data_IF_000712395437
#
_entry.id   IF_000712395437
#
_cell.length_a   1.000
_cell.length_b   1.000
_cell.length_c   1.000
_cell.angle_alpha   90.00
_cell.angle_beta   90.00
_cell.angle_gamma   90.00
#
_symmetry.space_group_name_H-M   'P 1'
#
loop_
_entity.id
_entity.type
_entity.pdbx_description
1 polymer ?
#
# COMPACT_ATOMS: atom_id res chain seq x y z
N UNK A 1 -6.28 37.40 4.88
CA UNK A 1 -6.14 37.19 3.64
C UNK A 1 -6.90 35.58 3.06
N UNK A 2 -7.78 35.42 2.51
CA UNK A 2 -8.04 34.25 2.27
C UNK A 2 -7.72 33.61 1.28
N UNK A 3 -7.16 32.32 1.53
CA UNK A 3 -6.20 32.12 0.43
C UNK A 3 -7.00 31.63 -0.95
N UNK A 4 -5.88 31.47 -1.89
CA UNK A 4 -6.98 32.23 -3.29
C UNK A 4 -8.13 30.41 -3.89
N UNK A 5 -7.15 29.55 -2.90
CA UNK A 5 -7.98 28.19 -2.86
C UNK A 5 -9.49 28.39 -2.42
N UNK A 6 -9.47 29.16 -1.29
CA UNK A 6 -10.90 29.29 -0.31
C UNK A 6 -11.84 30.06 -1.50
N UNK A 7 -11.22 31.19 -2.42
CA UNK A 7 -12.49 32.26 -2.89
C UNK A 7 -13.25 30.89 -3.73
N UNK A 8 -11.95 29.69 -4.22
CA UNK A 8 -12.59 29.04 -5.81
C UNK A 8 -13.67 27.82 -5.04
N UNK A 9 -13.22 27.43 -3.68
CA UNK A 9 -13.89 26.60 -2.77
C UNK A 9 -15.54 27.41 -2.52
N UNK A 10 -15.28 28.70 -1.98
CA UNK A 10 -16.87 29.25 -2.12
C UNK A 10 -17.77 29.13 -2.94
N UNK A 11 -16.79 29.89 -4.35
CA UNK A 11 -17.70 29.77 -5.90
C UNK A 11 -17.90 28.57 -6.15
N UNK A 12 -17.47 27.46 -6.07
CA UNK A 12 -17.49 26.27 -6.71
C UNK A 12 -18.75 25.45 -5.41
N UNK A 13 -19.04 26.03 -4.44
CA UNK A 13 -20.20 25.39 -3.57
C UNK A 13 -21.12 26.14 -3.50
N UNK A 14 -21.56 27.57 -3.98
CA UNK A 14 -22.59 28.24 -4.31
C UNK A 14 -22.79 27.95 -5.50
N UNK A 15 -22.20 27.48 -6.32
CA UNK A 15 -23.13 27.16 -8.00
C UNK A 15 -23.48 25.69 -7.65
N UNK A 16 -23.11 24.84 -7.12
CA UNK A 16 -23.33 23.84 -6.37
C UNK A 16 -24.71 23.63 -5.56
N UNK A 17 -24.97 24.62 -4.81
CA UNK A 17 -26.13 24.97 -4.10
C UNK A 17 -26.81 25.19 -4.76
N UNK A 18 -26.91 26.10 -5.88
CA UNK A 18 -27.80 26.97 -7.11
C UNK A 18 -28.30 25.51 -7.61
N UNK A 19 -27.51 24.69 -8.19
CA UNK A 19 -27.86 23.65 -8.94
C UNK A 19 -28.56 22.44 -8.19
N UNK A 20 -28.93 22.58 -7.23
CA UNK A 20 -30.00 21.30 -5.72
C UNK A 20 -28.92 20.55 -5.51
N UNK A 21 -27.37 20.94 -5.33
CA UNK A 21 -26.26 19.45 -5.17
C UNK A 21 -25.99 20.26 -3.92
N UNK A 22 -26.86 20.00 -2.84
CA UNK A 22 -26.56 20.17 -1.08
C UNK A 22 -25.73 19.63 -0.52
N UNK A 23 -25.12 17.72 -1.15
CA UNK A 23 -24.65 16.86 -0.53
C UNK A 23 -22.72 17.35 -1.40
N UNK A 24 -22.76 17.35 -2.40
CA UNK A 24 -21.97 18.06 -3.03
C UNK A 24 -21.13 19.16 -2.28
N UNK A 25 -21.53 20.47 -2.18
CA UNK A 25 -21.97 21.78 -1.86
C UNK A 25 -21.24 21.23 -0.22
N UNK A 26 -22.11 20.89 0.56
CA UNK A 26 -21.05 20.15 1.68
C UNK A 26 -20.07 19.54 2.17
N UNK A 27 -19.76 18.61 0.82
CA UNK A 27 -18.65 18.32 0.52
C UNK A 27 -17.11 19.17 0.49
N UNK A 28 -17.87 20.14 -0.71
CA UNK A 28 -16.57 21.23 -0.73
C UNK A 28 -16.09 22.19 0.21
N UNK A 29 -17.26 22.19 1.17
CA UNK A 29 -16.77 22.87 2.38
C UNK A 29 -16.25 22.17 3.42
N UNK A 30 -16.27 21.20 3.37
CA UNK A 30 -15.71 19.98 4.46
C UNK A 30 -14.00 19.64 4.12
N UNK A 31 -13.66 20.22 2.89
CA UNK A 31 -12.80 19.66 1.73
C UNK A 31 -11.65 20.55 1.87
N UNK A 32 -10.26 20.10 2.06
CA UNK A 32 -9.18 21.44 1.57
C UNK A 32 -8.69 21.72 0.02
N UNK A 33 -9.22 22.88 -0.64
CA UNK A 33 -8.73 23.14 -1.80
C UNK A 33 -7.60 23.75 -2.41
N UNK A 34 -7.12 23.49 -3.16
CA UNK A 34 -5.63 24.15 -3.31
C UNK A 34 -5.30 24.49 -4.91
N UNK A 35 -4.44 25.20 -4.88
CA UNK A 35 -3.92 25.69 -6.04
C UNK A 35 -2.51 24.77 -6.36
N UNK A 36 -2.08 24.38 -7.23
CA UNK A 36 -1.18 23.25 -7.32
C UNK A 36 -0.11 23.81 -8.28
N UNK A 37 1.17 24.12 -8.38
CA UNK A 37 1.93 24.79 -9.35
C UNK A 37 1.51 26.52 -9.35
N UNK A 38 2.27 26.51 -10.57
CA UNK A 38 2.35 27.77 -11.72
C UNK A 38 1.23 27.64 -12.68
N UNK A 39 0.04 28.10 -12.84
CA UNK A 39 -0.71 28.57 -13.47
C UNK A 39 -0.20 28.18 -15.23
N UNK A 40 -0.63 27.39 -15.95
CA UNK A 40 -0.45 27.00 -17.37
C UNK A 40 -0.71 27.96 -18.15
N UNK A 41 -0.07 28.42 -19.51
CA UNK A 41 -0.51 29.39 -20.12
C UNK A 41 -0.87 29.05 -21.60
N UNK A 42 -2.32 28.98 -21.89
CA UNK A 42 -3.44 28.42 -22.68
C UNK A 42 -3.63 29.56 -23.98
N UNK A 43 -3.58 28.95 -24.95
CA UNK A 43 -4.14 29.84 -25.96
C UNK A 43 -5.41 29.67 -26.28
N UNK A 44 -6.37 30.44 -26.19
CA UNK A 44 -7.94 30.17 -26.53
C UNK A 44 -8.29 30.97 -27.67
N UNK A 45 -8.42 30.51 -29.18
CA UNK A 45 -8.39 31.60 -30.00
C UNK A 45 -7.69 32.59 -29.79
N UNK A 46 -7.81 34.04 -29.90
CA UNK A 46 -6.75 34.94 -29.87
C UNK A 46 -6.83 35.48 -28.59
N UNK A 47 -7.29 34.73 -27.25
CA UNK A 47 -7.28 35.02 -26.03
C UNK A 47 -6.33 34.26 -25.18
N UNK A 48 -4.87 34.55 -24.56
CA UNK A 48 -4.22 33.76 -23.56
C UNK A 48 -5.23 33.83 -22.07
N UNK A 49 -4.76 32.73 -21.29
CA UNK A 49 -5.56 32.06 -20.21
C UNK A 49 -4.52 31.77 -19.06
N UNK A 50 -4.57 32.12 -18.32
CA UNK A 50 -4.16 31.18 -16.91
C UNK A 50 -4.81 30.19 -16.48
N UNK A 51 -4.40 28.93 -16.93
CA UNK A 51 -5.21 27.27 -16.70
C UNK A 51 -4.39 26.92 -15.12
N UNK A 52 -5.33 26.96 -13.75
CA UNK A 52 -4.96 26.78 -13.37
C UNK A 52 -5.13 24.98 -13.10
N UNK A 53 -4.36 24.74 -11.71
CA UNK A 53 -4.52 23.07 -11.29
C UNK A 53 -5.15 22.89 -9.86
N UNK A 54 -6.36 22.63 -9.88
CA UNK A 54 -6.81 22.53 -8.23
C UNK A 54 -6.57 21.07 -7.39
N UNK A 55 -6.42 21.23 -6.67
CA UNK A 55 -6.25 19.80 -5.96
C UNK A 55 -7.66 20.17 -5.09
N UNK A 56 -8.54 18.56 -4.39
CA UNK A 56 -9.68 19.17 -3.62
C UNK A 56 -8.99 17.75 -2.69
N UNK A 57 -8.86 18.19 -1.27
CA UNK A 57 -8.24 16.94 -0.74
C UNK A 57 -10.00 16.65 0.48
N UNK A 58 -10.23 15.63 0.18
CA UNK A 58 -11.45 14.66 0.91
C UNK A 58 -10.91 13.86 1.47
N UNK A 59 -11.96 13.19 2.70
CA UNK A 59 -12.12 12.46 3.74
C UNK A 59 -11.97 10.66 2.66
N UNK A 60 -11.80 9.99 3.47
CA UNK A 60 -12.00 8.62 2.41
C UNK A 60 -13.27 8.20 2.20
N UNK A 61 -14.31 8.44 2.79
CA UNK A 61 -15.65 8.40 2.84
C UNK A 61 -16.32 9.42 1.61
N UNK A 62 -15.32 10.53 1.38
CA UNK A 62 -16.16 11.37 0.32
C UNK A 62 -15.39 10.97 -1.39
N UNK A 63 -13.91 10.30 -1.01
CA UNK A 63 -13.66 9.88 -1.81
C UNK A 63 -13.91 8.52 -2.10
N UNK A 64 -14.17 7.64 -1.50
CA UNK A 64 -14.97 6.37 -1.84
C UNK A 64 -16.25 6.55 -2.84
N UNK A 65 -16.82 7.88 -2.63
CA UNK A 65 -18.37 8.29 -3.18
C UNK A 65 -18.04 8.96 -4.09
N UNK A 66 -16.59 9.99 -4.46
CA UNK A 66 -16.85 10.36 -5.43
C UNK A 66 -16.03 9.55 -6.91
N UNK A 67 -15.13 8.52 -6.09
CA UNK A 67 -14.90 7.56 -7.02
C UNK A 67 -16.15 6.14 -7.68
N UNK A 68 -16.91 6.15 -6.82
CA UNK A 68 -17.85 5.05 -7.22
C UNK A 68 -19.30 5.70 -8.30
N UNK A 69 -18.66 7.33 -8.07
CA UNK A 69 -20.69 7.89 -9.07
C UNK A 69 -19.18 9.00 -9.44
N UNK A 70 -19.49 8.56 -10.86
CA UNK A 70 -18.43 9.80 -12.33
C UNK A 70 -19.11 10.63 -12.46
N UNK A 71 -20.60 10.57 -12.20
CA UNK A 71 -20.97 11.91 -12.91
C UNK A 71 -21.10 13.02 -11.43
N UNK A 72 -20.85 12.65 -10.11
CA UNK A 72 -21.06 13.30 -9.11
C UNK A 72 -19.61 14.25 -9.24
N UNK A 73 -18.52 13.70 -9.19
CA UNK A 73 -17.77 13.94 -10.06
C UNK A 73 -17.48 14.59 -11.14
N UNK A 74 -18.06 14.79 -11.95
CA UNK A 74 -18.01 15.62 -13.42
C UNK A 74 -18.89 16.66 -12.94
N UNK A 75 -19.94 16.76 -12.07
CA UNK A 75 -20.56 18.11 -11.47
C UNK A 75 -19.62 19.07 -10.35
N UNK A 76 -19.00 18.10 -9.77
CA UNK A 76 -18.02 18.89 -9.05
C UNK A 76 -16.64 19.83 -10.20
N UNK A 77 -16.21 18.93 -11.02
CA UNK A 77 -15.88 19.43 -12.36
C UNK A 77 -16.17 20.60 -13.07
N UNK A 78 -17.28 20.56 -13.28
CA UNK A 78 -18.27 21.72 -13.78
C UNK A 78 -18.41 23.08 -12.89
N UNK A 79 -18.23 23.36 -11.74
CA UNK A 79 -19.08 23.26 -10.82
C UNK A 79 -17.68 24.36 -10.47
N UNK A 80 -16.19 23.77 -10.54
CA UNK A 80 -15.08 24.25 -10.40
C UNK A 80 -14.33 25.02 -11.39
N UNK A 81 -14.99 24.32 -12.57
CA UNK A 81 -14.57 25.19 -13.79
C UNK A 81 -15.48 26.13 -14.23
N UNK A 82 -16.44 26.37 -14.03
CA UNK A 82 -17.59 27.84 -13.74
C UNK A 82 -16.82 28.89 -13.09
N UNK A 83 -16.52 28.50 -11.59
CA UNK A 83 -16.31 29.21 -10.33
C UNK A 83 -14.48 29.73 -10.91
N UNK A 84 -13.48 29.03 -11.61
CA UNK A 84 -12.59 29.44 -11.81
C UNK A 84 -12.48 30.41 -13.25
N UNK A 85 -13.75 30.16 -14.08
CA UNK A 85 -13.84 30.72 -15.74
C UNK A 85 -13.81 31.99 -15.33
N UNK A 86 -12.96 33.18 -15.82
CA UNK A 86 -13.00 34.43 -15.78
C UNK A 86 -12.90 35.17 -17.06
N UNK A 87 -12.70 35.90 -18.22
CA UNK A 87 -11.66 36.41 -19.50
C UNK A 87 -10.04 36.04 -19.37
N UNK A 88 -9.43 35.85 -18.21
CA UNK A 88 -8.20 35.76 -17.78
C UNK A 88 -7.67 34.25 -17.38
N UNK A 89 -8.43 33.82 -17.05
CA UNK A 89 -8.49 32.27 -16.17
C UNK A 89 -9.41 31.24 -16.28
N UNK A 90 -8.82 29.56 -16.69
CA UNK A 90 -9.51 28.74 -16.93
C UNK A 90 -8.81 27.71 -15.71
N UNK A 91 -10.06 26.43 -15.33
CA UNK A 91 -9.48 25.07 -15.05
C UNK A 91 -8.90 24.36 -15.67
N UNK A 92 -7.52 24.04 -15.47
CA UNK A 92 -6.01 23.09 -16.15
C UNK A 92 -6.82 22.22 -16.22
N UNK A 93 -7.35 21.32 -14.66
CA UNK A 93 -7.59 20.03 -13.87
C UNK A 93 -8.13 20.30 -12.24
N UNK A 94 -8.84 19.10 -11.93
CA UNK A 94 -9.36 19.00 -10.95
C UNK A 94 -8.76 17.73 -10.76
N UNK A 95 -7.85 17.81 -9.21
CA UNK A 95 -7.31 16.42 -8.81
C UNK A 95 -8.46 15.94 -7.32
N UNK A 96 -8.62 14.77 -7.44
CA UNK A 96 -8.72 14.10 -6.20
C UNK A 96 -7.56 13.76 -5.55
N UNK A 97 -7.68 14.18 -3.96
CA UNK A 97 -6.70 13.63 -3.22
C UNK A 97 -7.30 13.08 -1.94
N UNK A 98 -6.81 11.96 -1.25
CA UNK A 98 -7.03 11.15 -0.33
C UNK A 98 -6.12 12.09 0.93
N UNK A 99 -7.08 13.09 1.98
CA UNK A 99 -6.67 13.65 3.55
C UNK A 99 -6.32 12.23 4.15
N UNK A 100 -5.01 12.17 4.05
CA UNK A 100 -4.13 10.85 4.77
C UNK A 100 -4.43 11.50 6.59
N UNK A 101 -4.03 10.68 7.00
CA UNK A 101 -3.88 10.90 8.74
C UNK A 101 -2.46 11.14 8.97
N UNK A 102 -2.30 12.43 9.66
CA UNK A 102 -1.37 12.91 10.66
C UNK A 102 -0.24 11.93 10.94
N UNK A 103 0.77 11.36 10.29
CA UNK A 103 1.41 10.95 10.71
C UNK A 103 2.45 11.58 11.79
N UNK A 104 2.74 11.31 12.57
CA UNK A 104 3.18 12.50 13.88
C UNK A 104 4.74 12.89 13.73
N UNK A 105 5.47 12.41 12.46
CA UNK A 105 6.74 12.85 12.33
C UNK A 105 6.56 14.72 11.46
N UNK A 106 5.96 15.31 12.74
CA UNK A 106 6.18 16.62 12.03
C UNK A 106 8.07 17.04 11.75
N UNK A 107 8.44 16.82 10.63
CA UNK A 107 8.95 17.45 10.17
C UNK A 107 9.33 18.81 9.17
N UNK A 108 9.79 19.57 9.69
CA UNK A 108 10.68 20.77 8.78
C UNK A 108 10.43 22.07 7.70
N UNK A 109 9.32 22.54 7.84
CA UNK A 109 9.17 23.78 7.02
C UNK A 109 9.85 24.76 7.09
N UNK A 110 11.23 24.89 8.09
CA UNK A 110 12.17 25.83 8.30
C UNK A 110 13.87 25.70 8.61
N UNK A 111 14.13 24.54 7.97
CA UNK A 111 15.87 24.02 8.32
C UNK A 111 16.79 24.72 6.93
N UNK A 112 15.87 25.43 5.62
CA UNK A 112 16.92 26.29 4.79
C UNK A 112 16.25 27.25 4.49
N UNK A 113 16.65 28.52 4.68
CA UNK A 113 16.63 29.98 4.23
C UNK A 113 16.99 29.95 2.92
N UNK A 114 17.98 29.61 1.93
CA UNK A 114 18.67 29.68 1.00
C UNK A 114 18.65 28.55 -0.02
N UNK A 115 17.62 27.35 0.32
CA UNK A 115 17.31 26.26 -0.49
C UNK A 115 16.75 26.69 -1.45
N UNK A 116 16.54 26.57 -3.10
CA UNK A 116 15.79 27.01 -3.97
C UNK A 116 14.74 26.50 -3.51
N UNK A 117 13.13 27.01 -3.77
CA UNK A 117 11.91 25.81 -3.44
C UNK A 117 11.80 24.63 -4.16
N UNK A 118 12.29 23.68 -3.94
CA UNK A 118 12.16 22.47 -4.65
C UNK A 118 10.08 22.29 -4.99
N UNK A 119 10.28 23.10 -6.22
CA UNK A 119 8.61 22.88 -6.23
C UNK A 119 7.43 21.84 -6.12
N UNK A 120 8.01 20.94 -5.24
CA UNK A 120 6.87 19.57 -5.25
C UNK A 120 6.94 19.73 -3.87
N UNK A 121 5.63 18.97 -3.20
CA UNK A 121 5.60 18.63 -2.20
C UNK A 121 5.93 17.32 -1.39
N UNK A 122 6.61 17.35 -0.84
CA UNK A 122 7.39 16.02 -0.51
C UNK A 122 6.72 14.86 -0.64
N UNK A 123 6.72 13.92 -1.22
CA UNK A 123 5.64 12.74 -1.25
C UNK A 123 5.48 12.15 0.28
N UNK A 124 3.92 11.96 0.16
CA UNK A 124 3.53 11.70 1.44
C UNK A 124 4.11 9.96 2.03
N UNK A 125 4.38 10.27 3.43
CA UNK A 125 5.45 9.22 4.12
C UNK A 125 4.86 7.88 4.04
N UNK A 126 5.26 6.83 3.64
CA UNK A 126 4.86 5.20 3.66
C UNK A 126 3.95 5.20 5.10
N UNK A 127 3.69 5.30 6.14
CA UNK A 127 3.16 5.00 7.14
C UNK A 127 1.49 5.79 7.16
N UNK A 128 1.80 7.24 6.25
CA UNK A 128 0.60 8.05 6.14
C UNK A 128 -0.22 7.53 4.81
N UNK A 129 0.40 7.03 3.62
CA UNK A 129 -0.42 6.37 2.72
C UNK A 129 -0.93 4.98 3.04
N UNK A 130 -0.41 3.83 4.29
CA UNK A 130 -0.43 2.81 4.60
C UNK A 130 -1.94 3.34 6.02
N UNK A 131 -1.96 4.40 5.98
CA UNK A 131 -2.71 4.61 7.39
C UNK A 131 -4.40 4.91 6.49
N UNK A 132 -4.11 5.96 5.34
CA UNK A 132 -5.10 6.09 4.66
C UNK A 132 -5.84 5.07 3.42
N UNK A 133 -5.44 4.20 3.12
CA UNK A 133 -5.14 2.72 2.57
C UNK A 133 -6.38 2.33 3.41
N UNK A 134 -5.92 1.80 4.55
CA UNK A 134 -6.77 1.61 5.93
C UNK A 134 -8.19 2.45 5.69
N UNK A 135 -8.13 3.47 5.82
CA UNK A 135 -9.06 4.29 6.16
C UNK A 135 -10.37 4.03 4.95
N UNK A 136 -9.72 3.99 3.46
CA UNK A 136 -10.31 4.10 2.07
C UNK A 136 -10.76 2.31 2.43
N UNK A 137 -10.26 1.17 2.60
CA UNK A 137 -10.98 0.47 2.95
C UNK A 137 -12.28 -0.20 3.72
N UNK A 138 -11.69 0.79 5.35
CA UNK A 138 -13.14 1.20 5.66
C UNK A 138 -14.38 1.60 5.19
N UNK A 139 -14.15 2.62 4.73
CA UNK A 139 -14.91 3.52 4.11
C UNK A 139 -15.61 2.39 3.17
N UNK A 140 -14.88 1.69 1.99
CA UNK A 140 -15.51 0.52 1.31
C UNK A 140 -16.45 -0.49 1.80
N UNK A 141 -16.43 -0.59 3.25
CA UNK A 141 -16.51 -1.59 4.27
C UNK A 141 -16.25 -3.20 4.13
N UNK A 142 -14.96 -2.69 3.91
CA UNK A 142 -14.25 -4.27 3.37
C UNK A 142 -13.27 -4.36 4.55
N UNK A 143 -13.66 -4.57 5.53
CA UNK A 143 -12.77 -4.61 7.00
C UNK A 143 -11.77 -5.81 6.63
N UNK A 144 -11.85 -7.07 5.74
CA UNK A 144 -10.47 -7.58 5.82
C UNK A 144 -9.39 -7.42 5.38
N UNK A 145 -9.74 -6.48 4.13
CA UNK A 145 -8.44 -5.42 3.90
C UNK A 145 -8.25 -4.37 4.71
N UNK A 146 -9.05 -3.91 5.48
CA UNK A 146 -8.36 -2.92 6.54
C UNK A 146 -7.46 -3.50 7.39
N UNK A 147 -8.29 -4.64 7.75
CA UNK A 147 -7.55 -5.45 9.00
C UNK A 147 -6.02 -5.99 8.36
N UNK A 148 -6.12 -6.37 7.07
CA UNK A 148 -4.73 -6.37 6.66
C UNK A 148 -3.73 -5.24 6.36
N UNK A 149 -4.31 -4.10 6.21
CA UNK A 149 -3.09 -3.11 6.61
C UNK A 149 -2.65 -2.59 7.50
N UNK A 150 -3.90 -2.26 8.63
CA UNK A 150 -3.42 -1.99 9.75
C UNK A 150 -2.55 -2.74 10.30
N UNK A 151 -1.89 -3.91 9.96
CA UNK A 151 -1.08 -5.13 10.45
C UNK A 151 0.12 -4.74 9.52
N UNK A 152 -0.18 -4.62 8.36
CA UNK A 152 1.41 -4.37 7.43
C UNK A 152 2.38 -3.57 8.07
N UNK A 153 3.63 -3.46 7.45
CA UNK A 153 4.31 -2.63 7.09
C UNK A 153 4.82 -2.24 5.62
N UNK A 154 5.26 -0.51 5.64
CA UNK A 154 5.11 0.06 3.89
C UNK A 154 6.57 0.11 3.75
N UNK A 155 7.30 0.03 2.86
CA UNK A 155 8.47 0.85 2.41
C UNK A 155 8.25 1.61 1.00
N UNK A 156 9.03 2.48 0.63
CA UNK A 156 8.59 3.28 -0.77
C UNK A 156 10.26 3.16 -1.04
N UNK A 157 10.44 2.83 -2.26
CA UNK A 157 11.41 3.46 -3.18
C UNK A 157 10.81 3.90 -4.68
N UNK A 158 11.74 4.99 -4.92
CA UNK A 158 11.82 5.31 -6.97
C UNK A 158 12.19 4.46 -7.57
N UNK A 159 11.56 4.21 -8.69
CA UNK A 159 12.60 3.27 -9.65
C UNK A 159 11.84 4.31 -11.22
N UNK A 160 13.92 4.58 -11.26
CA UNK A 160 13.55 5.13 -12.64
C UNK A 160 12.93 4.55 -13.60
N UNK A 161 12.04 4.99 -14.30
CA UNK A 161 11.48 4.00 -15.44
C UNK A 161 11.29 5.23 -16.77
N UNK A 162 12.30 5.26 -17.79
CA UNK A 162 12.74 5.77 -18.65
C UNK A 162 12.71 7.48 -18.39
N UNK A 163 11.92 8.24 -18.86
CA UNK A 163 11.79 9.71 -18.63
C UNK A 163 11.55 10.29 -17.22
N UNK A 164 10.74 9.16 -16.39
CA UNK A 164 10.05 9.72 -15.14
C UNK A 164 10.23 8.83 -14.20
N UNK A 165 10.31 9.35 -13.20
CA UNK A 165 10.50 8.55 -11.60
C UNK A 165 9.37 7.83 -10.94
N UNK A 166 8.67 6.79 -10.89
CA UNK A 166 7.92 6.20 -10.96
C UNK A 166 7.55 6.03 -9.34
N UNK A 167 7.22 5.91 -8.51
CA UNK A 167 7.28 5.01 -6.58
C UNK A 167 6.53 4.07 -7.13
N UNK A 168 7.23 3.47 -6.13
CA UNK A 168 6.96 2.19 -5.64
C UNK A 168 7.05 1.83 -4.34
N UNK A 169 5.89 1.03 -3.79
CA UNK A 169 5.35 0.69 -2.34
C UNK A 169 5.61 -0.83 -3.01
N UNK A 170 6.39 -1.45 -1.65
CA UNK A 170 6.81 -2.63 -0.72
C UNK A 170 5.69 -3.02 0.38
N UNK A 171 4.26 -3.35 0.27
CA UNK A 171 3.74 -3.75 1.32
C UNK A 171 4.02 -4.80 1.68
N UNK A 172 4.61 -5.14 3.31
CA UNK A 172 4.82 -6.01 3.95
C UNK A 172 4.12 -6.81 4.70
N UNK A 173 3.80 -8.08 4.32
CA UNK A 173 1.92 -8.22 5.03
C UNK A 173 3.31 -9.30 5.83
N UNK A 174 1.99 -9.39 6.86
CA UNK A 174 2.15 -10.92 7.57
C UNK A 174 1.68 -12.29 6.65
N UNK A 175 2.66 -13.37 7.04
CA UNK A 175 2.48 -14.73 5.86
C UNK A 175 1.67 -15.33 6.19
N UNK A 176 0.60 -15.31 6.68
CA UNK A 176 -0.99 -15.59 6.65
C UNK A 176 -1.82 -14.98 5.45
N UNK A 177 -1.70 -13.67 5.91
CA UNK A 177 -2.25 -12.63 5.12
C UNK A 177 -1.66 -12.37 3.56
N UNK A 178 -0.09 -12.69 3.42
CA UNK A 178 0.35 -13.10 2.09
C UNK A 178 -0.09 -14.33 1.38
N UNK A 179 0.28 -15.33 2.03
CA UNK A 179 -0.24 -16.33 1.48
C UNK A 179 -2.09 -16.33 0.66
N UNK A 180 -2.71 -15.78 1.57
CA UNK A 180 -4.23 -15.34 1.37
C UNK A 180 -4.33 -14.96 0.49
N UNK A 181 -3.75 -13.62 0.41
CA UNK A 181 -3.88 -12.51 -1.10
C UNK A 181 -3.00 -13.50 -2.56
N UNK A 182 -2.57 -14.25 -2.12
CA UNK A 182 -2.29 -15.05 -3.53
C UNK A 182 -3.09 -16.10 -3.93
N UNK A 183 -3.77 -16.69 -3.01
CA UNK A 183 -5.01 -17.10 -2.65
C UNK A 183 -6.56 -16.73 -3.56
N UNK A 184 -6.68 -15.25 -3.60
CA UNK A 184 -7.86 -14.35 -3.13
C UNK A 184 -7.53 -13.41 -4.28
N UNK A 185 -7.20 -13.33 -5.46
CA UNK A 185 -6.96 -11.93 -6.19
C UNK A 185 -7.68 -10.68 -6.48
N UNK A 186 -9.11 -11.22 -5.84
CA UNK A 186 -9.31 -10.03 -5.39
C UNK A 186 -9.61 -8.91 -4.15
N UNK A 187 -8.96 -9.58 -3.75
CA UNK A 187 -8.15 -9.15 -2.21
C UNK A 187 -6.93 -8.46 -2.49
N UNK A 188 -6.20 -9.26 -3.34
CA UNK A 188 -4.83 -8.70 -3.21
C UNK A 188 -4.70 -7.20 -4.44
N UNK A 189 -5.75 -7.34 -5.42
CA UNK A 189 -6.58 -5.94 -5.71
C UNK A 189 -7.03 -4.94 -5.18
N UNK A 190 -7.87 -5.18 -4.57
CA UNK A 190 -8.20 -4.25 -3.37
C UNK A 190 -7.32 -3.61 -2.50
N UNK A 191 -6.10 -4.68 -1.90
CA UNK A 191 -4.82 -3.73 -1.24
C UNK A 191 -4.34 -3.15 -2.36
N UNK A 192 -3.77 -3.48 -3.44
CA UNK A 192 -3.20 -2.41 -4.58
C UNK A 192 -4.02 -1.23 -4.52
N UNK A 193 -5.57 -1.11 -5.47
CA UNK A 193 -6.16 -0.20 -5.50
C UNK A 193 -6.25 0.96 -4.18
N UNK A 194 -6.60 0.48 -2.85
CA UNK A 194 -6.04 1.40 -1.86
C UNK A 194 -4.88 2.04 -1.83
N UNK A 195 -3.75 1.46 -1.69
CA UNK A 195 -2.79 1.80 -1.64
C UNK A 195 -2.41 3.05 -2.84
N UNK A 196 -2.80 2.35 -3.65
CA UNK A 196 -2.66 3.26 -5.15
C UNK A 196 -3.52 4.47 -5.00
N UNK A 197 -4.98 4.59 -4.68
CA UNK A 197 -5.78 5.86 -4.41
C UNK A 197 -5.18 6.45 -3.16
N UNK A 198 -4.52 6.16 -2.09
CA UNK A 198 -4.05 6.80 -0.83
C UNK A 198 -2.70 7.39 -1.53
N UNK A 199 -1.96 7.04 -2.36
CA UNK A 199 -0.89 7.38 -2.81
C UNK A 199 -0.81 8.33 -4.27
N UNK A 200 -1.60 8.53 -4.59
CA UNK A 200 -2.19 9.62 -5.70
C UNK A 200 -1.73 10.97 -5.05
N UNK A 201 -1.00 11.89 -6.08
CA UNK A 201 -0.93 13.05 -5.58
C UNK A 201 -1.04 13.73 -7.34
N UNK A 202 -1.17 15.19 -6.66
CA UNK A 202 -2.02 15.98 -8.23
C UNK A 202 -0.59 15.85 -9.76
N UNK A 203 0.32 15.70 -9.29
CA UNK A 203 1.39 15.55 -10.02
C UNK A 203 2.05 14.20 -10.30
N UNK A 204 1.55 13.02 -9.39
CA UNK A 204 2.26 11.69 -9.84
C UNK A 204 0.98 10.76 -8.98
N UNK A 205 0.16 10.56 -10.35
CA UNK A 205 -1.16 9.51 -10.06
C UNK A 205 -0.43 7.92 -10.05
N UNK A 206 0.59 7.50 -10.55
CA UNK A 206 1.09 6.21 -10.98
C UNK A 206 2.00 5.66 -10.18
N UNK A 207 1.68 4.50 -9.14
CA UNK A 207 2.63 3.96 -7.73
C UNK A 207 2.56 2.62 -8.44
N UNK A 208 3.50 1.73 -8.45
CA UNK A 208 3.64 0.53 -8.28
C UNK A 208 3.62 -0.23 -6.82
N UNK A 209 2.74 -1.32 -7.20
CA UNK A 209 2.39 -2.10 -5.52
C UNK A 209 2.78 -3.06 -5.57
N UNK A 210 3.73 -3.46 -4.73
CA UNK A 210 4.21 -4.89 -4.52
C UNK A 210 4.16 -5.84 -3.12
N UNK A 211 4.08 -6.88 -2.87
CA UNK A 211 3.97 -7.65 -2.09
C UNK A 211 4.81 -8.40 -1.19
N UNK A 212 5.40 -8.28 -0.17
CA UNK A 212 6.27 -9.23 -0.07
C UNK A 212 5.87 -10.05 1.59
N UNK A 213 6.82 -10.48 2.25
CA UNK A 213 6.63 -11.01 3.83
C UNK A 213 7.03 -10.28 4.47
N UNK A 214 6.40 -9.97 5.32
CA UNK A 214 6.92 -9.11 6.72
C UNK A 214 7.82 -9.93 7.63
N UNK A 215 8.80 -9.85 7.55
CA UNK A 215 10.14 -10.49 8.41
C UNK A 215 10.23 -10.16 10.08
N UNK A 216 9.66 -9.00 10.26
CA UNK A 216 10.07 -8.05 11.51
C UNK A 216 8.88 -8.27 12.51
N UNK A 217 7.99 -9.10 12.33
CA UNK A 217 6.87 -9.53 13.32
C UNK A 217 7.54 -10.32 14.20
N UNK A 218 6.39 -10.17 15.11
CA UNK A 218 6.51 -11.28 16.72
C UNK A 218 6.39 -12.82 16.00
N UNK A 219 7.38 -13.16 16.17
CA UNK A 219 7.55 -14.66 15.88
C UNK A 219 6.32 -15.26 16.57
N UNK A 220 5.47 -15.95 16.19
CA UNK A 220 4.23 -16.62 17.08
C UNK A 220 5.15 -17.48 17.72
N UNK A 221 4.89 -17.68 18.97
CA UNK A 221 5.41 -19.08 19.93
C UNK A 221 5.10 -20.24 18.95
N UNK A 222 5.80 -20.58 18.84
CA UNK A 222 6.02 -21.98 17.80
C UNK A 222 6.35 -23.32 18.85
N UNK A 223 5.28 -24.12 18.85
CA UNK A 223 5.00 -24.97 19.93
C UNK A 223 6.09 -25.88 20.05
N UNK A 224 6.26 -26.98 20.89
CA UNK A 224 7.62 -28.20 20.80
C UNK A 224 6.68 -29.07 19.42
N UNK A 225 7.23 -29.92 19.09
CA UNK A 225 8.80 -29.66 18.71
C UNK A 225 9.25 -28.58 16.98
N UNK A 226 8.26 -27.76 16.81
CA UNK A 226 8.80 -26.43 16.03
C UNK A 226 9.40 -25.47 16.65
N UNK A 227 9.70 -25.08 17.72
CA UNK A 227 9.98 -24.44 18.10
C UNK A 227 11.73 -24.60 18.27
N UNK A 228 12.01 -25.72 18.43
CA UNK A 228 13.71 -26.12 18.50
C UNK A 228 13.86 -26.39 17.20
N UNK A 229 13.09 -26.86 15.85
CA UNK A 229 13.57 -27.03 15.03
C UNK A 229 13.85 -25.08 14.27
N UNK A 230 12.82 -24.15 14.43
CA UNK A 230 13.51 -23.04 14.31
C UNK A 230 14.68 -22.23 14.67
N UNK A 231 14.45 -22.72 16.11
CA UNK A 231 15.92 -22.55 16.96
C UNK A 231 17.28 -22.46 16.49
N UNK A 232 17.17 -23.88 15.82
CA UNK A 232 18.28 -24.85 15.24
C UNK A 232 18.75 -24.00 13.49
N UNK A 233 17.72 -23.56 13.08
CA UNK A 233 17.03 -22.86 11.95
C UNK A 233 17.85 -21.54 11.45
N UNK A 234 17.80 -20.73 12.83
CA UNK A 234 18.01 -19.46 13.57
C UNK A 234 19.62 -19.19 13.32
N UNK A 235 20.22 -20.58 13.91
CA UNK A 235 21.77 -20.80 14.47
C UNK A 235 22.57 -20.05 12.45
N UNK A 236 21.56 -21.01 11.61
CA UNK A 236 21.93 -21.10 10.60
C UNK A 236 21.92 -19.80 9.29
N UNK A 237 21.10 -19.33 10.00
CA UNK A 237 20.50 -17.89 9.07
C UNK A 237 19.19 -18.24 8.53
N UNK A 238 18.39 -19.23 8.84
CA UNK A 238 17.81 -19.29 8.37
C UNK A 238 16.27 -18.66 9.15
N UNK A 239 15.01 -18.12 8.55
CA UNK A 239 14.00 -17.53 9.40
C UNK A 239 12.81 -18.32 9.13
N UNK A 240 12.26 -19.09 10.64
CA UNK A 240 11.31 -20.07 10.26
C UNK A 240 9.82 -19.66 10.67
N UNK A 241 9.02 -19.57 9.75
CA UNK A 241 7.47 -19.04 9.88
C UNK A 241 6.39 -19.91 9.85
N UNK A 242 5.78 -20.28 11.02
CA UNK A 242 4.16 -20.74 10.67
C UNK A 242 3.12 -20.44 10.12
N UNK A 243 2.87 -21.76 9.08
CA UNK A 243 1.77 -21.32 8.23
C UNK A 243 0.63 -22.39 8.93
N UNK A 244 -0.66 -21.40 9.26
CA UNK A 244 -1.34 -22.33 9.17
C UNK A 244 -2.16 -23.09 7.70
N UNK A 245 -3.11 -24.15 7.79
CA UNK A 245 -3.49 -24.97 6.72
C UNK A 245 -5.07 -24.73 6.83
N UNK A 246 -5.96 -24.87 5.90
CA UNK A 246 -6.88 -24.92 6.04
C UNK A 246 -7.75 -26.01 7.22
N UNK A 247 -6.87 -26.94 7.32
CA UNK A 247 -7.41 -28.25 7.98
C UNK A 247 -6.75 -27.87 9.77
N UNK A 248 -6.38 -26.87 9.81
CA UNK A 248 -5.65 -26.85 11.10
C UNK A 248 -4.16 -27.40 11.78
N UNK A 249 -3.81 -27.55 10.30
CA UNK A 249 -2.72 -28.21 10.53
C UNK A 249 -1.26 -27.17 10.18
N UNK A 250 -0.11 -26.92 10.58
CA UNK A 250 0.88 -25.91 10.74
C UNK A 250 1.90 -26.03 9.98
N UNK A 251 2.20 -25.97 8.67
CA UNK A 251 3.55 -25.78 8.15
C UNK A 251 4.14 -24.79 8.63
N UNK A 252 5.70 -25.43 8.50
CA UNK A 252 6.64 -24.13 8.68
C UNK A 252 7.69 -23.85 7.05
N UNK A 253 7.02 -22.61 6.67
CA UNK A 253 7.78 -21.73 5.87
C UNK A 253 9.51 -21.17 5.62
N UNK A 254 10.49 -22.00 5.51
CA UNK A 254 11.96 -21.94 5.90
C UNK A 254 12.40 -20.93 5.08
N UNK A 255 12.88 -19.75 5.60
CA UNK A 255 13.75 -18.72 4.62
C UNK A 255 14.80 -18.52 4.55
N UNK A 256 15.40 -18.73 3.79
CA UNK A 256 17.12 -18.64 3.72
C UNK A 256 17.39 -17.27 2.76
N UNK A 257 18.73 -17.65 2.83
CA UNK A 257 19.48 -16.29 1.77
C UNK A 257 19.08 -17.14 0.45
N UNK A 258 18.93 -18.15 0.11
CA UNK A 258 19.11 -18.78 -1.36
C UNK A 258 17.48 -19.15 -1.77
N UNK A 259 16.99 -18.71 -1.21
CA UNK A 259 15.14 -19.44 -1.43
C UNK A 259 14.33 -19.73 0.00
N UNK A 260 13.34 -20.48 -0.21
CA UNK A 260 11.77 -20.51 0.78
C UNK A 260 11.73 -22.38 0.31
N UNK A 261 12.11 -22.85 1.58
CA UNK A 261 11.22 -23.99 1.64
C UNK A 261 10.16 -24.56 2.57
N UNK A 262 9.10 -25.36 1.91
CA UNK A 262 7.63 -25.42 2.94
C UNK A 262 8.09 -26.89 3.91
N UNK A 263 8.36 -26.78 5.57
CA UNK A 263 8.42 -28.03 5.99
C UNK A 263 7.24 -28.24 6.40
N UNK A 264 6.64 -29.61 6.01
CA UNK A 264 5.50 -30.28 6.63
C UNK A 264 5.68 -31.08 8.05
N UNK A 265 5.68 -30.61 9.21
CA UNK A 265 6.14 -32.25 10.04
C UNK A 265 4.65 -33.24 10.51
N UNK A 266 5.38 -34.50 10.39
CA UNK A 266 5.17 -35.49 10.59
C UNK A 266 4.37 -36.14 11.62
N UNK A 267 3.86 -36.88 12.06
CA UNK A 267 3.48 -37.87 13.95
C UNK A 267 4.37 -38.92 13.21
N UNK A 268 5.28 -39.64 13.72
CA UNK A 268 5.78 -41.15 14.03
C UNK A 268 7.26 -41.53 12.64
N UNK A 269 7.73 -42.69 12.83
CA UNK A 269 8.91 -42.76 12.34
C UNK A 269 9.17 -42.86 10.99
N UNK A 270 8.44 -42.12 9.79
CA UNK A 270 8.70 -42.36 8.24
C UNK A 270 9.66 -41.40 8.18
N UNK A 271 10.43 -42.25 7.29
CA UNK A 271 11.84 -41.39 6.53
C UNK A 271 11.29 -39.70 6.22
N UNK A 272 12.01 -38.89 6.33
CA UNK A 272 11.99 -37.72 5.56
C UNK A 272 11.85 -37.94 3.95
N UNK A 273 10.96 -37.67 3.52
CA UNK A 273 10.15 -37.78 2.31
C UNK A 273 10.75 -36.56 1.48
N UNK A 274 11.61 -35.74 0.67
CA UNK A 274 11.43 -35.06 -0.53
C UNK A 274 10.74 -35.51 -1.45
N UNK A 275 9.21 -34.66 -1.43
CA UNK A 275 8.54 -34.70 -2.50
C UNK A 275 8.54 -33.75 -3.07
N UNK A 276 9.13 -33.63 -4.75
CA UNK A 276 8.92 -32.34 -5.13
C UNK A 276 7.45 -32.43 -6.12
N UNK A 277 6.35 -31.65 -5.35
CA UNK A 277 5.20 -31.48 -6.20
C UNK A 277 5.23 -30.39 -7.40
N UNK A 278 4.77 -29.92 -8.05
CA UNK A 278 4.32 -29.41 -8.90
C UNK A 278 4.62 -27.82 -8.57
N UNK A 279 4.62 -27.41 -7.48
CA UNK A 279 5.17 -26.23 -7.03
C UNK A 279 6.29 -25.96 -7.24
N UNK A 280 6.31 -24.45 -7.57
CA UNK A 280 7.65 -23.74 -8.02
C UNK A 280 8.89 -23.91 -6.62
N UNK A 281 7.81 -23.99 -5.22
CA UNK A 281 8.84 -24.29 -3.86
C UNK A 281 8.72 -25.53 -3.43
N UNK A 282 9.60 -25.74 -3.00
CA UNK A 282 10.24 -27.21 -2.46
C UNK A 282 9.54 -27.50 -0.90
N UNK A 283 9.36 -28.75 -0.81
CA UNK A 283 8.51 -29.13 0.24
C UNK A 283 8.98 -30.22 0.60
N UNK A 284 9.42 -30.09 1.85
CA UNK A 284 9.88 -31.49 2.66
C UNK A 284 9.01 -31.64 4.07
N UNK A 285 9.21 -33.21 3.94
CA UNK A 285 8.62 -34.11 5.36
C UNK A 285 9.31 -33.83 6.44
N UNK A 286 9.23 -33.81 7.65
CA UNK A 286 10.10 -33.85 8.72
C UNK A 286 9.72 -34.32 9.69
N UNK A 287 9.75 -36.04 10.30
CA UNK A 287 9.27 -36.36 11.71
C UNK A 287 9.04 -35.81 12.62
N UNK A 288 8.35 -35.38 13.45
CA UNK A 288 8.30 -34.78 14.63
C UNK A 288 9.80 -35.63 15.84
N UNK A 289 9.50 -37.06 15.81
CA UNK A 289 10.41 -37.91 16.88
C UNK A 289 12.09 -38.13 16.21
N UNK A 290 12.12 -36.71 15.23
CA UNK A 290 13.71 -36.72 14.78
C UNK A 290 13.87 -35.25 15.43
N UNK A 291 12.90 -34.26 15.97
CA UNK A 291 13.28 -33.14 16.61
C UNK A 291 12.92 -33.13 18.32
N UNK A 292 13.08 -35.08 18.77
CA UNK A 292 12.97 -34.95 19.99
C UNK A 292 14.42 -34.55 20.76
N UNK A 293 15.78 -34.78 20.17
CA UNK A 293 16.63 -34.32 20.20
C UNK A 293 17.51 -33.25 19.59
N UNK A 294 18.27 -32.41 20.57
CA UNK A 294 18.66 -31.20 20.22
C UNK A 294 19.30 -31.73 18.89
N UNK A 295 20.61 -32.60 18.37
CA UNK A 295 21.44 -32.84 17.96
C UNK A 295 20.49 -33.57 16.66
N UNK A 296 19.59 -34.52 16.81
CA UNK A 296 18.75 -34.55 15.64
C UNK A 296 18.24 -33.67 14.77
N UNK A 297 18.01 -32.39 16.13
CA UNK A 297 17.03 -31.28 15.28
C UNK A 297 18.35 -30.19 14.32
N UNK A 298 19.57 -30.19 14.57
CA UNK A 298 20.58 -30.02 13.58
C UNK A 298 20.90 -30.86 12.61
N UNK A 299 20.76 -31.98 12.73
CA UNK A 299 20.81 -32.95 11.53
C UNK A 299 19.51 -32.47 10.35
N UNK A 300 18.54 -32.17 10.68
CA UNK A 300 17.06 -32.29 9.75
C UNK A 300 17.11 -30.65 9.47
N UNK A 301 17.86 -29.73 10.20
CA UNK A 301 17.96 -28.27 10.26
C UNK A 301 19.28 -28.41 8.75
N UNK A 302 20.24 -29.12 8.92
CA UNK A 302 21.22 -28.51 7.79
C UNK A 302 20.40 -29.55 6.69
N UNK A 303 19.95 -30.42 6.68
CA UNK A 303 19.28 -30.93 5.44
C UNK A 303 18.23 -30.08 4.69
N UNK A 304 17.69 -29.16 5.67
CA UNK A 304 16.43 -28.31 5.30
C UNK A 304 17.56 -26.65 4.35
N UNK A 305 18.33 -26.85 4.85
CA UNK A 305 19.58 -25.82 4.75
C UNK A 305 19.89 -25.79 3.21
N UNK A 306 20.50 -27.27 3.55
CA UNK A 306 20.86 -27.63 1.60
C UNK A 306 19.74 -27.83 0.62
N UNK A 307 17.99 -28.08 1.53
CA UNK A 307 17.41 -27.84 -0.01
C UNK A 307 17.18 -26.26 0.05
N UNK A 308 17.09 -25.26 0.23
CA UNK A 308 17.25 -24.00 0.23
C UNK A 308 17.91 -23.52 -0.59
N UNK A 309 19.33 -23.64 -0.69
CA UNK A 309 20.94 -23.86 -1.76
C UNK A 309 19.94 -24.40 -3.12
N UNK A 310 19.43 -25.30 -2.80
CA UNK A 310 19.43 -26.22 -4.21
C UNK A 310 17.89 -25.54 -4.66
N UNK A 311 17.42 -24.77 -4.13
CA UNK A 311 15.89 -24.16 -4.85
C UNK A 311 16.81 -23.04 -5.23
N UNK A 312 17.19 -22.86 -5.97
CA UNK A 312 17.80 -21.22 -6.74
C UNK A 312 16.24 -21.02 -7.43
N UNK A 313 15.76 -19.83 -7.13
CA UNK A 313 15.09 -19.38 -8.02
C UNK A 313 15.31 -19.02 -8.99
N UNK A 314 14.46 -19.32 -9.87
CA UNK A 314 14.78 -19.62 -11.78
C UNK A 314 13.34 -18.49 -11.59
#
# INVERSE_FOLDING_TARGET
MLSEGSALAAGARSLLDVGGQAELAALVERSAVELVGEADRWSMGAREVRAYRVVLTVSAEDHVLLTAHPNRLSTLRDAFAAAARTPETELGGLSLVLALPPTGAGFHRHAYRDAPAARAEPPPPPAAVLGGAAELCKARKNREAEGILRRASMEQSYVQAAARSMRRFLLRLDPADFARIEREPPLAESLTSAVRDAAATADDPASAVHFGLRLDGPVPELPEPEARLAHSLAGKGAVCVPITRPDGETWLAVIGASGVVLVELVPGPDKAMVTRGEVKVPRLRVSADVLVSAERADVASALIVAALGASKIR
#
